data_IF_468784556664
#
_entry.id   IF_468784556664
#
_cell.length_a   1.000
_cell.length_b   1.000
_cell.length_c   1.000
_cell.angle_alpha   90.00
_cell.angle_beta   90.00
_cell.angle_gamma   90.00
#
_symmetry.space_group_name_H-M   'P 1'
#
loop_
_entity.id
_entity.type
_entity.pdbx_description
1 polymer ?
#
# COMPACT_ATOMS: atom_id res chain seq x y z
N UNK A 1 -1.40 -6.84 -31.35
CA UNK A 1 -1.55 -6.88 -29.96
C UNK A 1 -1.30 -5.42 -29.59
N UNK A 2 -0.23 -4.94 -29.75
CA UNK A 2 0.53 -3.58 -29.11
C UNK A 2 -0.32 -2.33 -29.50
N UNK A 3 -0.56 -1.91 -30.89
CA UNK A 3 -1.83 -1.14 -31.01
C UNK A 3 -2.96 -0.97 -30.10
N UNK A 4 -3.76 -1.75 -29.91
CA UNK A 4 -4.64 -1.23 -28.36
C UNK A 4 -4.49 -0.93 -27.48
N UNK A 5 -2.91 -1.20 -26.90
CA UNK A 5 -2.39 -1.07 -25.67
C UNK A 5 -2.66 0.40 -25.82
N UNK A 6 -1.69 0.94 -27.22
CA UNK A 6 -0.96 2.60 -27.16
C UNK A 6 -2.21 3.47 -27.10
N UNK A 7 -3.66 3.19 -27.52
CA UNK A 7 -4.46 3.66 -27.34
C UNK A 7 -5.09 4.03 -26.12
N UNK A 8 -4.79 3.33 -25.21
CA UNK A 8 -5.74 3.26 -23.45
C UNK A 8 -4.37 4.01 -22.83
N UNK A 9 -3.42 4.02 -23.17
CA UNK A 9 -1.94 4.47 -21.80
C UNK A 9 -0.80 4.63 -22.91
N UNK A 10 -0.46 5.59 -22.85
CA UNK A 10 1.40 6.06 -22.67
C UNK A 10 1.74 5.57 -22.00
N UNK A 11 2.74 5.29 -21.88
CA UNK A 11 4.38 5.31 -20.65
C UNK A 11 4.86 6.22 -21.70
N UNK A 12 5.77 6.94 -21.28
CA UNK A 12 6.60 8.48 -21.45
C UNK A 12 7.94 7.55 -20.29
N UNK A 13 8.69 7.00 -21.24
CA UNK A 13 9.56 5.49 -20.14
C UNK A 13 9.54 5.32 -18.84
N UNK A 14 9.33 5.95 -17.68
CA UNK A 14 8.69 5.71 -16.37
C UNK A 14 7.22 5.79 -15.60
N UNK A 15 6.24 6.25 -16.55
CA UNK A 15 5.76 7.14 -15.66
C UNK A 15 4.08 7.10 -17.16
N UNK A 16 3.24 6.95 -16.25
CA UNK A 16 1.87 6.01 -17.66
C UNK A 16 1.15 7.26 -17.42
N UNK A 17 0.48 7.40 -18.79
CA UNK A 17 -0.29 8.88 -18.87
C UNK A 17 -1.65 7.94 -19.57
N UNK A 18 -2.22 8.28 -18.79
CA UNK A 18 -4.12 7.59 -18.99
C UNK A 18 -4.66 8.02 -19.97
N UNK A 19 -5.02 7.71 -21.48
CA UNK A 19 -6.20 8.57 -22.54
C UNK A 19 -7.70 7.87 -22.10
N UNK A 20 -8.10 8.64 -22.45
CA UNK A 20 -9.91 9.06 -21.79
C UNK A 20 -10.08 7.10 -21.81
N UNK A 21 -10.24 6.15 -22.49
CA UNK A 21 -11.06 5.14 -22.63
C UNK A 21 -10.19 4.34 -22.09
N UNK A 22 -8.96 4.40 -21.09
CA UNK A 22 -8.26 4.00 -20.09
C UNK A 22 -8.13 4.29 -19.12
N UNK A 23 -8.61 5.50 -18.73
CA UNK A 23 -9.13 6.00 -17.67
C UNK A 23 -10.09 5.74 -17.37
N UNK A 24 -10.88 5.75 -18.20
CA UNK A 24 -12.84 5.03 -17.99
C UNK A 24 -12.50 3.91 -16.86
N UNK A 25 -11.77 3.04 -17.76
CA UNK A 25 -11.55 1.71 -17.18
C UNK A 25 -10.62 1.88 -15.91
N UNK A 26 -9.86 2.58 -15.61
CA UNK A 26 -9.19 2.88 -14.36
C UNK A 26 -10.21 3.38 -13.52
N UNK A 27 -10.53 4.35 -13.44
CA UNK A 27 -11.93 4.53 -12.33
C UNK A 27 -12.82 3.92 -12.34
N UNK A 28 -13.28 2.85 -13.09
CA UNK A 28 -14.20 1.91 -12.95
C UNK A 28 -13.54 0.53 -11.97
N UNK A 29 -12.76 0.16 -12.04
CA UNK A 29 -11.77 -0.56 -11.35
C UNK A 29 -10.96 0.30 -9.92
N UNK A 30 -11.06 1.74 -9.55
CA UNK A 30 -11.03 2.52 -8.48
C UNK A 30 -12.31 2.16 -7.84
N UNK A 31 -13.56 2.44 -8.60
CA UNK A 31 -14.92 2.90 -7.88
C UNK A 31 -15.36 1.07 -7.26
N UNK A 32 -14.88 0.23 -7.55
CA UNK A 32 -14.83 -1.01 -7.60
C UNK A 32 -14.30 -1.70 -6.21
N UNK A 33 -13.17 -1.19 -6.10
CA UNK A 33 -12.69 -1.27 -5.27
C UNK A 33 -12.76 -0.59 -3.72
N UNK A 34 -13.33 0.85 -3.88
CA UNK A 34 -13.86 1.47 -3.23
C UNK A 34 -14.81 1.64 -2.80
N UNK A 35 -16.01 1.05 -2.94
CA UNK A 35 -17.22 -0.18 -2.26
C UNK A 35 -16.87 -1.10 -1.75
N UNK A 36 -15.85 -2.01 -2.33
CA UNK A 36 -15.35 -3.19 -1.78
C UNK A 36 -15.04 -3.32 -0.15
N UNK A 37 -13.82 -1.96 -0.35
CA UNK A 37 -13.46 -1.51 0.98
C UNK A 37 -14.06 -0.72 2.18
N UNK A 38 -14.79 -0.09 1.58
CA UNK A 38 -16.47 0.95 2.18
C UNK A 38 -17.10 -0.26 2.98
N UNK A 39 -17.59 -1.20 2.47
CA UNK A 39 -18.51 -2.59 2.57
C UNK A 39 -17.43 -3.25 4.04
N UNK A 40 -16.36 -3.38 3.71
CA UNK A 40 -15.91 -3.81 4.64
C UNK A 40 -15.17 -3.24 6.09
N UNK A 41 -15.64 -1.74 6.23
CA UNK A 41 -15.34 -1.33 7.17
C UNK A 41 -14.54 -0.28 7.16
N UNK A 42 -13.60 -0.02 5.98
CA UNK A 42 -12.28 0.95 5.85
C UNK A 42 -12.69 1.98 5.59
N UNK A 43 -12.50 3.19 6.39
CA UNK A 43 -12.55 5.11 6.32
C UNK A 43 -11.64 5.14 5.16
N UNK A 44 -11.96 5.67 4.04
CA UNK A 44 -11.25 6.13 3.21
C UNK A 44 -10.08 7.68 3.44
N UNK A 45 -9.40 8.00 3.25
CA UNK A 45 -8.54 9.29 4.04
C UNK A 45 -7.46 9.07 2.55
N UNK A 46 -6.95 10.63 2.88
CA UNK A 46 -5.89 11.01 1.39
C UNK A 46 -4.81 12.17 2.44
N UNK A 47 -3.74 11.98 2.01
CA UNK A 47 -2.39 12.19 2.88
C UNK A 47 -1.37 12.80 1.52
N UNK A 48 -1.15 14.00 2.17
CA UNK A 48 0.00 14.66 1.12
C UNK A 48 0.99 14.02 0.13
N UNK A 49 1.62 14.48 -0.78
CA UNK A 49 2.26 13.45 -1.72
C UNK A 49 3.88 14.31 -1.31
N UNK A 50 3.73 15.30 -1.21
CA UNK A 50 5.35 16.00 -1.00
C UNK A 50 5.17 16.21 0.92
N UNK A 51 6.28 15.13 1.03
CA UNK A 51 6.30 15.21 3.09
C UNK A 51 7.66 15.57 3.61
N UNK A 52 7.47 16.39 4.58
CA UNK A 52 8.86 16.52 4.92
C UNK A 52 9.34 15.54 5.44
N UNK A 53 11.37 16.03 5.39
CA UNK A 53 12.25 15.16 5.46
C UNK A 53 11.95 14.40 7.14
N UNK A 54 11.50 14.78 8.18
CA UNK A 54 11.38 14.56 9.29
C UNK A 54 10.64 13.23 9.57
N UNK A 55 9.48 13.01 9.05
CA UNK A 55 8.24 12.12 9.05
C UNK A 55 9.08 10.44 8.46
N UNK A 56 10.08 11.20 7.46
CA UNK A 56 10.96 9.92 6.68
C UNK A 56 12.06 9.22 7.93
N UNK A 57 12.70 10.24 8.76
CA UNK A 57 13.78 10.39 9.84
C UNK A 57 13.19 9.49 10.57
N UNK A 58 11.87 9.70 11.01
CA UNK A 58 11.40 9.30 12.31
C UNK A 58 10.55 7.63 12.13
N UNK A 59 10.52 7.28 10.61
CA UNK A 59 10.40 6.19 10.45
C UNK A 59 11.74 4.92 9.66
N UNK A 60 12.41 5.91 9.64
CA UNK A 60 14.06 5.39 9.33
C UNK A 60 13.67 5.01 7.97
N UNK A 61 12.63 5.34 6.90
CA UNK A 61 13.16 5.39 5.27
C UNK A 61 14.08 6.11 4.94
N UNK A 62 14.40 7.36 5.15
CA UNK A 62 15.39 8.09 5.09
C UNK A 62 16.77 7.68 5.37
N UNK A 63 17.03 6.96 6.04
CA UNK A 63 18.56 6.47 6.33
C UNK A 63 18.48 4.93 5.17
N UNK A 64 17.50 4.64 4.83
CA UNK A 64 17.45 3.13 4.37
C UNK A 64 17.03 2.86 2.91
N UNK A 65 16.43 4.22 2.35
CA UNK A 65 15.93 3.82 0.86
C UNK A 65 15.87 5.18 0.02
N UNK A 66 17.17 6.19 0.78
CA UNK A 66 17.07 7.98 0.44
C UNK A 66 17.50 7.71 -1.05
N UNK A 67 18.20 6.88 -1.68
CA UNK A 67 18.49 6.53 -2.89
C UNK A 67 17.38 6.40 -3.72
N UNK A 68 16.13 5.20 -3.20
CA UNK A 68 15.00 5.48 -4.16
C UNK A 68 14.06 6.64 -3.58
N UNK A 69 14.06 7.25 -3.26
CA UNK A 69 13.35 8.36 -2.85
C UNK A 69 13.12 9.64 -3.90
N UNK A 70 12.70 10.47 -4.70
CA UNK A 70 12.47 12.01 -5.20
C UNK A 70 12.60 12.59 -4.08
N UNK A 71 14.00 13.27 -4.17
CA UNK A 71 14.27 14.69 -3.31
C UNK A 71 13.68 15.93 -3.44
N UNK A 72 13.30 16.91 -2.87
CA UNK A 72 13.28 18.08 -3.47
C UNK A 72 13.34 19.35 -2.21
N UNK A 73 14.11 20.52 -2.06
CA UNK A 73 14.38 21.40 -1.23
C UNK A 73 13.52 22.78 -1.68
N UNK A 74 12.98 23.41 -0.68
CA UNK A 74 12.40 24.65 -0.68
C UNK A 74 12.42 25.19 0.80
N UNK A 75 13.15 26.74 0.82
CA UNK A 75 13.24 27.40 2.51
C UNK A 75 14.38 26.98 2.91
N UNK A 76 15.44 26.09 2.85
CA UNK A 76 15.88 25.85 3.55
C UNK A 76 15.56 24.41 4.20
N UNK A 77 14.64 23.76 3.62
CA UNK A 77 14.09 22.30 4.82
C UNK A 77 13.76 20.95 3.19
N UNK A 78 14.22 20.03 3.84
CA UNK A 78 14.10 19.17 2.62
C UNK A 78 12.70 18.36 2.75
N UNK A 79 12.65 17.56 1.38
CA UNK A 79 11.01 17.23 1.06
C UNK A 79 11.36 16.40 0.21
N UNK A 80 10.37 14.89 0.79
CA UNK A 80 10.33 14.05 0.13
C UNK A 80 8.86 13.68 -0.70
N UNK A 81 9.27 13.08 -2.38
CA UNK A 81 7.74 12.51 -2.83
C UNK A 81 7.29 11.11 -2.06
N UNK A 82 6.35 11.08 -1.62
CA UNK A 82 6.19 9.64 -0.84
C UNK A 82 6.17 8.55 -1.53
N UNK A 83 6.99 7.53 -1.12
CA UNK A 83 7.12 6.64 -1.82
C UNK A 83 6.42 5.32 -1.33
N UNK A 84 5.45 5.65 0.30
CA UNK A 84 4.16 4.59 0.20
C UNK A 84 3.70 5.37 1.10
N UNK A 85 2.27 4.98 1.95
CA UNK A 85 1.88 5.56 3.03
C UNK A 85 1.77 5.39 4.16
N UNK A 86 2.50 4.21 4.55
CA UNK A 86 2.38 3.91 5.84
C UNK A 86 2.82 4.60 6.76
N UNK A 87 3.86 6.05 6.92
CA UNK A 87 4.40 7.10 7.50
C UNK A 87 3.13 8.11 7.70
N UNK A 88 2.18 8.20 6.88
CA UNK A 88 1.15 9.05 6.88
C UNK A 88 -0.05 8.70 7.19
N UNK A 89 -0.52 7.28 7.46
CA UNK A 89 -1.87 6.48 7.70
C UNK A 89 -1.19 6.82 8.89
N UNK A 90 -0.08 6.59 9.66
CA UNK A 90 0.24 6.62 11.02
C UNK A 90 0.21 8.00 11.65
N UNK A 91 0.62 8.78 11.13
CA UNK A 91 0.02 10.27 11.55
C UNK A 91 -1.12 10.51 11.53
N UNK A 92 -1.92 10.11 10.67
CA UNK A 92 -3.63 10.28 10.95
C UNK A 92 -3.88 9.15 11.98
N UNK A 93 -3.61 7.96 12.27
CA UNK A 93 -3.78 7.27 13.20
C UNK A 93 -3.67 7.85 14.83
N UNK A 94 -2.24 8.54 14.67
CA UNK A 94 -1.62 9.73 16.18
C UNK A 94 -2.06 10.54 15.97
N UNK A 95 -3.29 11.10 15.71
CA UNK A 95 -4.15 12.39 15.47
C UNK A 95 -5.01 12.34 16.57
N UNK A 96 -4.83 12.60 17.93
CA UNK A 96 -6.31 12.69 18.91
C UNK A 96 -6.20 11.96 20.10
N UNK A 97 -6.62 11.87 21.31
CA UNK A 97 -6.82 10.44 21.89
C UNK A 97 -7.68 9.48 20.75
N UNK A 98 -7.23 8.37 20.89
CA UNK A 98 -7.93 7.17 21.08
C UNK A 98 -7.91 6.19 21.93
N UNK A 99 -9.20 5.66 22.42
CA UNK A 99 -9.05 4.59 23.02
C UNK A 99 -9.01 2.87 22.74
N UNK A 100 -9.06 2.00 23.03
CA UNK A 100 -8.66 0.51 22.83
C UNK A 100 -10.31 0.44 22.53
N UNK A 101 -10.78 1.05 22.93
CA UNK A 101 -12.82 0.35 22.17
C UNK A 101 -12.28 1.08 20.63
N UNK A 102 -11.86 1.98 19.83
CA UNK A 102 -12.14 2.37 18.91
C UNK A 102 -11.47 1.56 17.90
N UNK A 103 -11.10 0.41 18.65
CA UNK A 103 -9.79 -0.28 17.84
C UNK A 103 -11.06 -1.36 17.40
N UNK A 104 -10.69 -2.49 15.87
CA UNK A 104 -9.97 -1.95 14.60
C UNK A 104 -10.24 -0.83 14.03
N UNK A 105 -9.20 -0.01 13.93
CA UNK A 105 -9.20 1.24 12.88
C UNK A 105 -9.05 0.56 11.41
N UNK A 106 -9.17 0.58 10.54
CA UNK A 106 -9.09 0.76 8.92
C UNK A 106 -9.32 1.75 8.14
N UNK A 107 -7.97 1.71 7.89
CA UNK A 107 -7.74 3.46 7.44
C UNK A 107 -7.17 2.30 5.74
N UNK A 108 -8.31 3.94 4.71
CA UNK A 108 -7.49 3.09 3.15
C UNK A 108 -6.72 4.17 2.00
N UNK A 109 -6.35 4.63 1.13
CA UNK A 109 -5.91 5.54 0.34
C UNK A 109 -5.71 5.00 -0.81
N UNK A 110 -6.51 5.62 -2.32
CA UNK A 110 -5.82 5.21 -3.37
C UNK A 110 -4.45 6.28 -3.16
N UNK A 111 -3.33 5.79 -2.68
CA UNK A 111 -2.43 6.57 -2.34
C UNK A 111 -1.13 6.61 -3.76
N UNK A 112 -1.10 8.11 -4.63
CA UNK A 112 -0.08 8.13 -5.37
C UNK A 112 1.48 8.32 -4.54
N UNK A 113 2.03 7.18 -5.10
CA UNK A 113 3.62 6.78 -4.64
C UNK A 113 4.49 6.84 -5.79
N UNK A 114 5.36 7.08 -5.51
CA UNK A 114 6.90 7.16 -6.50
C UNK A 114 8.22 7.05 -5.71
N UNK A 115 8.57 6.04 -6.65
CA UNK A 115 9.48 5.63 -6.48
C UNK A 115 10.95 6.21 -7.29
N UNK A 116 12.32 6.45 -7.01
CA UNK A 116 13.59 6.57 -8.25
C UNK A 116 13.71 4.96 -8.87
N UNK A 117 13.33 4.13 -8.81
CA UNK A 117 13.96 3.10 -9.79
C UNK A 117 14.84 3.23 -10.78
N UNK A 118 15.85 2.32 -10.50
CA UNK A 118 17.04 2.47 -11.58
C UNK A 118 15.90 1.77 -13.18
N UNK A 119 16.29 3.01 -14.11
CA UNK A 119 16.60 2.79 -15.47
C UNK A 119 16.07 1.43 -15.87
N UNK A 120 16.64 0.56 -15.73
CA UNK A 120 16.97 -0.87 -16.25
C UNK A 120 16.00 -1.75 -15.53
N UNK A 121 15.81 -1.58 -14.54
CA UNK A 121 14.38 -2.33 -13.94
C UNK A 121 12.77 -1.92 -14.40
N UNK A 122 12.62 -1.15 -15.36
CA UNK A 122 11.76 -0.30 -15.92
C UNK A 122 10.79 -1.73 -16.35
N UNK A 123 9.40 -2.13 -16.34
CA UNK A 123 9.01 -3.04 -17.12
C UNK A 123 7.29 -2.42 -17.30
N UNK A 124 6.76 -1.96 -18.41
CA UNK A 124 5.85 -1.34 -18.73
C UNK A 124 4.50 -0.99 -17.47
N UNK A 125 3.36 -1.47 -17.36
CA UNK A 125 2.63 -0.79 -16.06
C UNK A 125 3.34 -1.63 -14.63
N UNK A 126 3.94 -3.22 -14.71
CA UNK A 126 4.76 -3.63 -13.58
C UNK A 126 5.28 -3.26 -12.78
N UNK A 127 6.11 -2.20 -13.27
CA UNK A 127 7.63 -1.04 -12.62
C UNK A 127 7.59 0.23 -12.64
N UNK A 128 6.95 0.80 -12.48
CA UNK A 128 7.40 2.26 -12.91
C UNK A 128 7.53 3.02 -11.82
N UNK A 129 7.93 4.06 -11.89
CA UNK A 129 8.28 4.99 -10.73
C UNK A 129 7.03 6.29 -10.67
N UNK A 130 6.33 6.20 -10.97
CA UNK A 130 4.58 6.46 -10.26
C UNK A 130 3.52 5.72 -10.58
N UNK A 131 3.26 5.45 -9.40
CA UNK A 131 2.00 4.18 -9.17
C UNK A 131 0.80 5.04 -8.30
N UNK A 132 -0.50 4.36 -8.71
CA UNK A 132 -1.13 4.20 -7.52
C UNK A 132 -1.48 3.10 -6.84
N UNK A 133 -1.11 3.00 -5.54
CA UNK A 133 -1.70 1.97 -4.71
C UNK A 133 -3.55 2.19 -4.23
N UNK A 134 -4.22 1.20 -4.04
CA UNK A 134 -5.56 0.78 -3.17
C UNK A 134 -4.48 0.27 -1.65
N UNK A 135 -4.22 1.36 -1.29
CA UNK A 135 -3.17 0.75 -0.08
C UNK A 135 -4.16 1.04 0.90
N UNK A 136 -4.29 0.14 2.33
CA UNK A 136 -4.75 -0.12 3.73
C UNK A 136 -3.83 -0.24 5.01
N UNK A 137 -4.12 0.21 5.61
CA UNK A 137 -3.48 -0.16 6.73
C UNK A 137 -4.40 -0.45 8.27
N UNK A 138 -4.46 -1.28 8.84
CA UNK A 138 -5.18 -1.92 9.90
C UNK A 138 -4.29 -1.47 11.28
N UNK A 139 -5.24 -1.00 11.70
CA UNK A 139 -4.20 -0.58 13.40
C UNK A 139 -5.26 -0.98 14.18
N UNK A 140 -4.93 -2.44 14.91
CA UNK A 140 -5.78 -3.04 15.95
C UNK A 140 -5.04 -3.57 17.64
N UNK A 141 -5.68 -3.87 18.48
CA UNK A 141 -4.72 -5.10 18.99
C UNK A 141 -4.06 -6.29 18.97
N UNK A 142 -3.38 -6.70 19.73
CA UNK A 142 -2.74 -8.18 19.27
C UNK A 142 -4.14 -9.17 19.18
N UNK A 143 -5.25 -9.20 20.05
CA UNK A 143 -5.93 -10.24 20.24
C UNK A 143 -6.75 -10.24 18.91
N UNK A 144 -6.96 -8.87 18.22
CA UNK A 144 -7.79 -8.46 16.99
C UNK A 144 -7.30 -9.02 15.52
N UNK A 145 -5.48 -9.34 15.62
CA UNK A 145 -4.49 -9.56 14.71
C UNK A 145 -5.29 -10.40 13.90
N UNK A 146 -5.54 -11.87 14.41
CA UNK A 146 -6.12 -12.84 13.58
C UNK A 146 -6.99 -12.36 12.46
N UNK A 147 -8.40 -12.22 13.43
CA UNK A 147 -9.43 -11.71 12.92
C UNK A 147 -9.54 -10.95 11.62
N UNK A 148 -8.81 -9.62 12.07
CA UNK A 148 -8.28 -8.99 10.91
C UNK A 148 -7.54 -9.34 9.94
N UNK A 149 -7.02 -9.98 10.13
CA UNK A 149 -6.03 -10.81 8.44
C UNK A 149 -7.31 -11.61 7.78
N UNK A 150 -8.15 -12.52 8.67
CA UNK A 150 -9.07 -13.35 8.25
C UNK A 150 -9.88 -12.76 7.35
N UNK A 151 -10.44 -11.61 7.75
CA UNK A 151 -11.27 -10.30 7.28
C UNK A 151 -10.34 -10.27 5.76
N UNK A 152 -9.35 -9.83 5.85
CA UNK A 152 -8.70 -8.80 4.89
C UNK A 152 -8.66 -10.17 3.86
N UNK A 153 -7.91 -11.43 4.12
CA UNK A 153 -7.78 -12.79 3.29
C UNK A 153 -8.81 -12.99 2.21
N UNK A 154 -10.59 -13.13 3.00
CA UNK A 154 -11.50 -13.18 2.40
C UNK A 154 -11.68 -11.82 1.71
N UNK A 155 -11.91 -10.36 1.79
CA UNK A 155 -11.71 -9.63 1.22
C UNK A 155 -11.46 -9.47 -0.08
N UNK A 156 -9.65 -10.12 -0.15
CA UNK A 156 -8.40 -10.28 -1.60
C UNK A 156 -9.59 -11.60 -2.14
N UNK A 157 -10.13 -12.34 -1.85
CA UNK A 157 -10.61 -13.71 -2.87
C UNK A 157 -11.69 -13.15 -3.23
N UNK A 158 -12.43 -12.37 -2.65
CA UNK A 158 -13.99 -11.76 -3.33
C UNK A 158 -13.29 -11.11 -4.48
N UNK A 159 -12.26 -10.07 -4.03
CA UNK A 159 -11.92 -8.88 -5.12
C UNK A 159 -11.43 -9.93 -6.43
N UNK A 160 -11.01 -10.73 -6.15
CA UNK A 160 -10.13 -11.50 -7.24
C UNK A 160 -10.58 -12.96 -8.21
N UNK A 161 -11.83 -13.45 -7.46
CA UNK A 161 -12.77 -14.04 -7.83
C UNK A 161 -13.96 -12.99 -9.06
N UNK A 162 -14.29 -12.02 -8.19
CA UNK A 162 -15.63 -11.09 -8.74
C UNK A 162 -14.36 -10.71 -10.39
N UNK A 163 -12.92 -10.32 -10.26
CA UNK A 163 -12.38 -9.83 -12.03
C UNK A 163 -11.97 -11.51 -12.22
N UNK A 164 -12.56 -12.43 -12.00
CA UNK A 164 -12.11 -13.79 -12.86
C UNK A 164 -10.87 -14.72 -12.86
N UNK A 165 -10.43 -14.37 -11.42
CA UNK A 165 -8.61 -15.36 -10.94
C UNK A 165 -9.67 -16.22 -10.56
N UNK A 166 -9.33 -17.78 -10.98
CA UNK A 166 -9.91 -18.79 -10.47
C UNK A 166 -8.80 -19.62 -9.59
N UNK A 167 -7.65 -19.28 -9.55
CA UNK A 167 -6.40 -19.47 -8.60
C UNK A 167 -5.69 -18.51 -7.76
N UNK A 168 -5.22 -18.33 -6.65
CA UNK A 168 -5.05 -17.82 -6.08
C UNK A 168 -3.85 -18.34 -5.28
N UNK A 169 -2.61 -17.90 -5.22
CA UNK A 169 -1.35 -18.35 -4.00
C UNK A 169 -0.70 -17.32 -3.15
N UNK A 170 -1.59 -18.03 -2.11
CA UNK A 170 -1.08 -17.11 -0.76
C UNK A 170 0.35 -17.57 -0.32
N UNK A 171 1.34 -16.27 0.12
CA UNK A 171 2.23 -16.97 0.91
C UNK A 171 3.34 -16.82 2.27
N UNK A 172 3.33 -17.04 2.50
CA UNK A 172 3.86 -16.11 4.11
C UNK A 172 5.51 -16.06 3.58
N UNK A 173 5.74 -14.74 3.92
CA UNK A 173 6.78 -14.01 4.13
C UNK A 173 7.64 -13.98 5.49
N UNK A 174 8.21 -14.73 5.61
CA UNK A 174 9.70 -14.66 7.18
C UNK A 174 10.01 -13.21 6.88
N UNK A 175 9.93 -13.34 8.09
CA UNK A 175 11.43 -11.86 9.35
C UNK A 175 12.81 -11.88 8.24
N UNK A 176 13.23 -11.07 7.76
CA UNK A 176 14.55 -10.60 7.02
C UNK A 176 15.82 -10.58 8.84
N UNK A 177 16.72 -11.10 7.91
CA UNK A 177 17.84 -10.79 8.87
C UNK A 177 18.01 -9.15 9.39
N UNK A 178 18.25 -8.54 9.09
CA UNK A 178 17.94 -6.96 8.95
C UNK A 178 16.61 -6.35 9.05
N UNK A 179 16.59 -6.70 10.61
CA UNK A 179 15.05 -5.87 10.89
C UNK A 179 15.17 -5.18 12.29
N UNK A 180 13.40 -4.39 12.52
CA UNK A 180 13.15 -3.47 13.66
C UNK A 180 12.48 -4.55 14.38
N UNK A 181 12.42 -4.47 15.83
CA UNK A 181 11.61 -5.16 16.68
C UNK A 181 12.17 -6.25 17.11
N UNK A 182 11.81 -6.69 18.38
CA UNK A 182 12.31 -7.84 19.43
C UNK A 182 11.85 -9.29 18.36
N UNK A 183 11.93 -10.30 18.74
CA UNK A 183 12.35 -11.55 18.42
C UNK A 183 10.90 -12.13 19.12
N UNK A 184 10.27 -11.62 19.70
CA UNK A 184 8.91 -12.34 20.52
C UNK A 184 7.60 -11.57 20.02
N UNK A 185 8.33 -10.52 19.40
CA UNK A 185 7.30 -9.72 18.44
C UNK A 185 7.08 -10.36 17.18
N UNK A 186 8.25 -10.61 16.54
CA UNK A 186 7.88 -11.48 15.53
C UNK A 186 7.64 -12.54 15.26
N UNK A 187 8.20 -13.54 16.83
CA UNK A 187 7.71 -14.69 16.89
C UNK A 187 5.77 -15.35 16.72
N UNK A 188 5.35 -14.23 17.55
CA UNK A 188 3.77 -13.87 17.68
C UNK A 188 3.01 -13.66 16.10
N UNK A 189 3.61 -12.59 15.65
CA UNK A 189 3.18 -11.98 14.47
C UNK A 189 3.47 -13.23 13.28
N UNK A 190 4.42 -13.76 12.98
CA UNK A 190 4.71 -15.25 11.87
C UNK A 190 3.92 -16.51 12.61
N UNK A 191 3.61 -16.94 14.01
CA UNK A 191 2.76 -17.62 14.07
C UNK A 191 0.94 -17.58 13.63
N UNK A 192 0.83 -16.05 14.48
CA UNK A 192 -0.87 -15.64 13.62
C UNK A 192 -0.91 -15.49 12.29
N UNK A 193 0.11 -15.21 11.67
CA UNK A 193 -0.16 -15.76 10.12
C UNK A 193 -0.10 -17.06 9.45
N UNK A 194 0.92 -17.96 10.31
CA UNK A 194 1.21 -19.31 10.10
C UNK A 194 0.04 -19.96 10.36
N UNK A 195 -1.04 -19.95 11.39
CA UNK A 195 -2.27 -20.62 11.73
C UNK A 195 -3.34 -20.20 10.71
N UNK A 196 -3.06 -18.80 10.00
CA UNK A 196 -4.36 -18.46 9.38
C UNK A 196 -3.66 -18.91 8.03
N UNK A 197 -2.76 -19.15 7.70
CA UNK A 197 -2.22 -20.18 6.22
C UNK A 197 -2.56 -21.31 6.08
N UNK A 198 -3.27 -22.39 7.41
CA UNK A 198 -3.46 -23.85 7.78
C UNK A 198 -4.44 -23.74 7.29
N UNK A 199 -5.76 -22.38 7.58
CA UNK A 199 -7.03 -22.59 7.81
C UNK A 199 -7.41 -22.20 5.70
N UNK A 200 -6.78 -21.86 5.27
CA UNK A 200 -7.21 -21.09 3.95
C UNK A 200 -6.64 -21.69 2.70
N UNK A 201 -5.72 -22.82 3.21
CA UNK A 201 -4.83 -22.98 1.96
C UNK A 201 -5.42 -24.98 1.76
#
# INVERSE_FOLDING_TARGET
>A
HNRCRRQRQMCIRDRVFWHPPGWAIYQKLQQFIRRKLRVSGYQEISTPQIVDRTLWEKSGHWDKFKEDMFTTSSENRDYAVKPMNCPCHVQIFNQGLRSYKDLPVRLSEFGSCHRNEASGTLHGLMRVRNFVQDDGHIFCSEDQVQSEVSKFIDLVFDVYKTLGFESISIKLSTRPEKRVGSDQVWDKSEQALQDLSLIHI
#
